data_IF_813255800431
#
_entry.id   IF_813255800431
#
_cell.length_a   1.000
_cell.length_b   1.000
_cell.length_c   1.000
_cell.angle_alpha   90.00
_cell.angle_beta   90.00
_cell.angle_gamma   90.00
#
_symmetry.space_group_name_H-M   'P 1'
#
loop_
_entity.id
_entity.type
_entity.pdbx_description
1 polymer ?
#
# COMPACT_ATOMS: atom_id res chain seq x y z
N UNK A 1 -2.45 2.96 10.95
CA UNK A 1 -1.88 2.95 9.29
C UNK A 1 -2.56 2.02 8.43
N UNK A 2 -2.49 1.73 7.44
CA UNK A 2 -3.13 1.14 6.60
C UNK A 2 -2.87 -0.56 7.42
N UNK A 3 -3.12 -1.32 6.34
CA UNK A 3 -2.62 -2.67 7.02
C UNK A 3 -1.41 -2.76 6.40
N UNK A 4 -0.24 -3.87 6.83
CA UNK A 4 0.95 -3.88 6.27
C UNK A 4 1.20 -5.48 5.48
N UNK A 5 2.10 -5.79 5.18
CA UNK A 5 2.43 -7.16 4.03
C UNK A 5 1.63 -8.00 4.50
N UNK A 6 1.59 -8.65 6.37
CA UNK A 6 1.21 -9.77 6.39
C UNK A 6 0.16 -9.91 6.59
N UNK A 7 -0.84 -8.79 6.85
CA UNK A 7 -2.41 -8.44 6.52
C UNK A 7 -3.05 -8.99 5.57
N UNK A 8 -2.01 -8.22 4.40
CA UNK A 8 -2.06 -8.44 3.34
C UNK A 8 -2.33 -10.11 2.63
N UNK A 9 -1.21 -10.61 3.08
CA UNK A 9 -0.75 -12.11 2.69
C UNK A 9 -1.49 -13.47 3.36
N UNK A 10 -2.50 -12.95 4.30
CA UNK A 10 -3.40 -13.43 4.95
C UNK A 10 -4.54 -13.05 4.89
N UNK A 11 -5.13 -12.13 3.92
CA UNK A 11 -5.91 -11.94 3.61
C UNK A 11 -6.56 -12.15 2.18
N UNK A 12 -4.71 -12.52 1.16
CA UNK A 12 -4.70 -13.38 0.01
C UNK A 12 -5.11 -14.74 0.30
N UNK A 13 -4.77 -15.09 0.81
CA UNK A 13 -4.90 -16.96 1.47
C UNK A 13 -6.80 -16.80 1.78
N UNK A 14 -7.36 -16.41 2.48
CA UNK A 14 -8.47 -16.59 2.86
C UNK A 14 -9.31 -16.35 1.37
N UNK A 15 -8.75 -15.36 0.79
CA UNK A 15 -9.86 -14.95 -0.49
C UNK A 15 -9.60 -16.33 -1.53
N UNK A 16 -8.06 -17.03 -1.85
CA UNK A 16 -7.93 -17.80 -2.59
C UNK A 16 -8.37 -18.98 -2.12
N UNK A 17 -8.61 -19.26 -0.54
CA UNK A 17 -9.64 -20.62 -0.29
C UNK A 17 -10.92 -20.49 -0.64
N UNK A 18 -11.55 -19.23 -0.61
CA UNK A 18 -12.96 -19.07 -0.72
C UNK A 18 -13.32 -19.34 -2.41
N UNK A 19 -12.21 -18.53 -2.95
CA UNK A 19 -12.57 -18.86 -4.92
C UNK A 19 -12.73 -20.39 -4.95
N UNK A 20 -11.64 -20.78 -4.31
CA UNK A 20 -11.50 -22.36 -4.33
C UNK A 20 -12.43 -23.24 -3.91
N UNK A 21 -13.12 -23.03 -2.90
CA UNK A 21 -14.24 -23.72 -2.11
C UNK A 21 -15.82 -23.55 -3.32
N UNK A 22 -16.25 -22.02 -3.49
CA UNK A 22 -17.17 -21.47 -4.68
C UNK A 22 -17.07 -22.23 -5.80
N UNK A 23 -15.51 -22.42 -6.53
CA UNK A 23 -15.46 -22.73 -7.88
C UNK A 23 -15.09 -21.62 -8.41
N UNK A 24 -14.77 -20.65 -8.26
CA UNK A 24 -15.05 -19.09 -8.86
C UNK A 24 -13.58 -18.91 -9.52
N UNK A 25 -13.57 -18.50 -10.18
CA UNK A 25 -12.11 -17.64 -10.86
C UNK A 25 -12.14 -15.76 -10.85
N UNK A 26 -11.89 -15.53 -9.36
CA UNK A 26 -12.08 -14.13 -9.51
C UNK A 26 -10.16 -14.22 -8.69
N UNK A 27 -9.98 -12.76 -8.93
CA UNK A 27 -8.33 -12.93 -8.85
C UNK A 27 -8.24 -11.44 -7.98
N UNK A 28 -7.08 -11.21 -7.18
CA UNK A 28 -6.90 -9.58 -6.43
C UNK A 28 -5.93 -8.79 -7.30
N UNK A 29 -6.77 -8.14 -7.81
CA UNK A 29 -5.97 -6.50 -8.68
C UNK A 29 -5.65 -5.66 -7.90
N UNK A 30 -4.20 -5.77 -6.92
CA UNK A 30 -3.61 -4.66 -5.67
C UNK A 30 -3.64 -2.99 -6.47
N UNK A 31 -4.14 -2.32 -5.52
CA UNK A 31 -3.72 -1.06 -5.67
C UNK A 31 -2.80 -0.14 -5.14
N UNK A 32 -1.59 0.41 -5.70
CA UNK A 32 -0.59 1.25 -4.96
C UNK A 32 -0.49 2.50 -4.93
N UNK A 33 0.29 3.31 -4.13
CA UNK A 33 0.64 4.48 -3.99
C UNK A 33 1.56 4.50 -4.04
N UNK A 34 2.12 5.43 -5.05
CA UNK A 34 3.47 5.87 -4.98
C UNK A 34 3.51 7.63 -4.79
N UNK A 35 4.63 8.08 -4.06
CA UNK A 35 5.19 9.36 -3.38
C UNK A 35 4.19 10.00 -2.20
N UNK A 36 3.66 8.88 -1.10
CA UNK A 36 2.77 9.01 0.00
C UNK A 36 4.05 9.81 0.78
N UNK A 37 3.28 10.68 1.60
CA UNK A 37 4.26 11.33 2.71
C UNK A 37 4.66 10.08 3.68
N UNK A 38 6.26 10.09 4.16
CA UNK A 38 6.71 9.13 4.38
C UNK A 38 7.36 8.23 3.79
N UNK A 39 7.27 7.95 2.64
CA UNK A 39 8.02 6.95 1.63
C UNK A 39 8.92 7.11 1.30
N UNK A 40 9.80 6.58 1.45
CA UNK A 40 11.54 6.90 0.78
C UNK A 40 11.56 5.56 -0.39
N UNK A 41 13.01 5.72 -0.74
CA UNK A 41 13.44 5.07 -2.19
C UNK A 41 13.12 3.46 -1.13
N UNK A 42 13.87 2.98 -0.36
CA UNK A 42 13.97 2.04 0.68
C UNK A 42 12.62 1.21 0.61
N UNK A 43 11.81 1.95 0.90
CA UNK A 43 10.35 1.73 0.43
C UNK A 43 9.68 1.24 -0.73
N UNK A 44 10.06 1.92 -1.98
CA UNK A 44 9.72 1.66 -3.17
C UNK A 44 10.71 0.26 -3.61
N UNK A 45 11.77 -0.02 -3.12
CA UNK A 45 12.57 -1.13 -3.48
C UNK A 45 11.90 -2.32 -2.70
N UNK A 46 11.71 -2.02 -1.64
CA UNK A 46 11.29 -3.18 -0.46
C UNK A 46 9.75 -3.75 -1.39
N UNK A 47 8.82 -2.52 -1.92
CA UNK A 47 7.83 -2.97 -2.47
C UNK A 47 8.04 -3.75 -4.10
N UNK A 48 9.01 -3.09 -4.44
CA UNK A 48 9.62 -4.58 -6.18
C UNK A 48 9.82 -5.27 -5.42
N UNK A 49 10.81 -6.23 -4.29
CA UNK A 49 10.92 -7.51 -4.17
C UNK A 49 9.65 -7.99 -3.60
N UNK A 50 8.93 -7.40 -2.81
CA UNK A 50 7.82 -7.95 -2.41
C UNK A 50 6.62 -8.41 -3.39
N UNK A 51 6.30 -7.77 -4.69
CA UNK A 51 6.00 -7.93 -5.79
C UNK A 51 6.17 -9.21 -6.45
N UNK A 52 8.31 -9.38 -6.51
CA UNK A 52 8.46 -9.97 -7.02
C UNK A 52 8.60 -11.66 -6.55
N UNK A 53 8.42 -11.46 -5.31
CA UNK A 53 8.79 -12.76 -4.87
C UNK A 53 7.46 -13.40 -4.62
N UNK A 54 6.48 -12.43 -4.81
CA UNK A 54 5.27 -12.98 -4.95
C UNK A 54 4.04 -13.30 -6.21
N UNK A 55 4.88 -12.91 -7.19
CA UNK A 55 4.49 -13.23 -8.56
C UNK A 55 3.37 -12.25 -8.90
N UNK A 56 3.51 -10.89 -8.75
CA UNK A 56 2.06 -10.00 -8.45
C UNK A 56 2.62 -8.79 -9.77
N UNK A 57 2.15 -8.43 -10.46
CA UNK A 57 2.22 -7.78 -11.55
C UNK A 57 1.36 -6.19 -11.28
N UNK A 58 1.68 -4.74 -10.55
CA UNK A 58 0.86 -3.75 -10.19
C UNK A 58 0.53 -3.46 -11.43
N UNK A 59 -1.21 -3.67 -11.67
CA UNK A 59 -2.17 -3.27 -12.68
C UNK A 59 -2.32 -1.40 -12.68
N UNK A 60 -2.44 -1.29 -11.13
CA UNK A 60 -3.06 0.14 -10.65
C UNK A 60 -2.25 0.78 -9.91
N UNK A 61 -1.43 1.87 -10.16
CA UNK A 61 -0.25 2.30 -9.60
C UNK A 61 -1.33 4.00 -9.84
N UNK A 62 -1.18 4.64 -8.91
CA UNK A 62 -1.72 6.11 -8.91
C UNK A 62 -0.14 6.96 -7.54
N UNK A 63 0.34 8.16 -8.35
CA UNK A 63 0.82 8.76 -7.82
C UNK A 63 0.31 9.87 -6.65
N UNK A 64 0.81 10.10 -5.52
CA UNK A 64 -0.30 10.88 -4.34
C UNK A 64 -0.58 12.05 -4.66
N UNK A 65 -1.52 12.32 -4.72
CA UNK A 65 -2.28 14.28 -4.98
C UNK A 65 -2.56 13.97 -3.82
N UNK A 66 -1.93 15.24 -3.05
CA UNK A 66 -3.17 15.87 -1.78
C UNK A 66 -4.56 16.79 -1.89
N UNK A 67 -5.00 15.16 -1.24
CA UNK A 67 -6.42 15.66 -1.31
C UNK A 67 -6.88 16.43 -0.15
N UNK A 68 -7.41 17.43 -0.07
CA UNK A 68 -8.17 17.91 1.16
C UNK A 68 -9.01 17.40 2.23
N UNK A 69 -9.03 17.52 3.19
CA UNK A 69 -9.28 16.74 4.63
C UNK A 69 -8.94 15.24 4.87
N UNK A 70 -7.79 14.97 4.03
CA UNK A 70 -6.81 13.48 4.23
C UNK A 70 -6.08 13.98 5.55
N UNK A 71 -5.37 12.50 6.07
CA UNK A 71 -4.51 12.58 7.10
C UNK A 71 -3.25 12.98 6.15
N UNK A 72 -2.88 12.00 5.09
CA UNK A 72 -1.79 12.25 4.26
C UNK A 72 -1.78 13.23 3.54
N UNK A 73 -2.36 14.38 3.11
CA UNK A 73 -2.42 15.44 3.16
C UNK A 73 -1.83 16.39 4.18
N UNK A 74 -2.34 16.44 5.40
CA UNK A 74 -1.66 17.04 6.49
C UNK A 74 -0.39 16.54 6.68
N UNK A 75 -0.26 15.40 6.36
CA UNK A 75 1.94 14.76 6.78
C UNK A 75 2.24 15.33 5.40
N UNK A 76 1.63 15.42 4.16
CA UNK A 76 2.34 16.01 3.57
C UNK A 76 3.01 17.80 3.55
N UNK A 77 1.63 18.67 3.65
CA UNK A 77 1.72 20.13 4.43
C UNK A 77 2.65 20.55 5.57
N UNK A 78 2.71 19.37 6.34
CA UNK A 78 3.26 19.78 7.77
C UNK A 78 4.74 18.90 8.02
N UNK A 79 4.90 17.87 6.62
CA UNK A 79 6.46 17.35 7.35
C UNK A 79 6.14 16.02 8.56
N UNK A 80 4.85 16.04 9.51
CA UNK A 80 4.78 15.94 10.55
C UNK A 80 3.69 14.67 10.20
N UNK A 81 4.05 13.19 10.90
CA UNK A 81 3.01 12.13 10.95
C UNK A 81 2.36 12.59 12.73
N UNK A 82 0.68 12.59 12.10
CA UNK A 82 0.20 13.57 13.58
C UNK A 82 -0.29 12.49 14.17
N UNK A 83 -0.16 11.12 14.15
CA UNK A 83 -0.21 10.13 15.03
C UNK A 83 0.29 9.79 16.28
N UNK A 84 1.73 10.59 15.76
CA UNK A 84 3.22 9.87 16.61
C UNK A 84 3.96 11.24 16.88
N UNK A 85 3.38 12.43 16.19
CA UNK A 85 4.13 13.74 15.93
C UNK A 85 5.75 13.79 15.91
N UNK A 86 5.77 12.39 15.04
CA UNK A 86 7.50 12.66 13.92
C UNK A 86 7.63 13.11 13.30
N UNK A 87 8.72 13.61 12.47
CA UNK A 87 8.87 13.99 10.93
C UNK A 87 8.69 12.80 9.98
N UNK A 88 8.20 13.20 9.06
CA UNK A 88 7.96 12.57 8.02
C UNK A 88 8.88 13.22 6.03
N UNK A 89 9.34 12.25 5.81
CA UNK A 89 9.73 12.49 4.51
C UNK A 89 8.72 12.47 3.75
N UNK A 90 9.07 13.72 3.14
CA UNK A 90 8.13 14.78 1.81
C UNK A 90 9.17 15.10 0.74
N UNK A 91 8.94 14.77 -0.46
CA UNK A 91 9.69 14.44 -1.96
C UNK A 91 8.66 15.41 -2.61
#
# INVERSE_FOLDING_TARGET
GKAGKEEFLTFKSWFEEANKKLGKKQYLVPYFMSSHPGCALEDAIELAEFLRDHHMYPEQVQDFIPTPGSLSTCMYYTGINPLDGKPVYVA
#
